data_IF_514654117933
#
_entry.id   IF_514654117933
#
_cell.length_a   1.000
_cell.length_b   1.000
_cell.length_c   1.000
_cell.angle_alpha   90.00
_cell.angle_beta   90.00
_cell.angle_gamma   90.00
#
_symmetry.space_group_name_H-M   'P 1'
#
loop_
_entity.id
_entity.type
_entity.pdbx_description
1 polymer ?
#
# COMPACT_ATOMS: atom_id res chain seq x y z
N UNK A 1 12.50 -4.28 -0.75
CA UNK A 1 11.35 -3.52 -1.79
C UNK A 1 10.66 -2.74 -0.88
N UNK A 2 9.70 -3.55 -0.22
CA UNK A 2 8.52 -2.56 0.56
C UNK A 2 9.07 -1.72 1.57
N UNK A 3 10.26 -2.14 1.92
CA UNK A 3 10.58 -1.24 3.34
C UNK A 3 11.04 -0.12 2.43
N UNK A 4 11.64 0.17 1.56
CA UNK A 4 12.28 1.33 0.92
C UNK A 4 10.84 2.38 0.61
N UNK A 5 9.79 1.55 -0.24
CA UNK A 5 8.91 2.09 -0.57
C UNK A 5 8.33 3.06 0.48
N UNK A 6 8.29 2.24 1.68
CA UNK A 6 7.29 2.82 2.95
C UNK A 6 8.37 3.98 3.44
N UNK A 7 9.04 3.77 3.73
CA UNK A 7 10.46 5.04 3.95
C UNK A 7 10.31 6.28 2.89
N UNK A 8 9.87 5.60 1.74
CA UNK A 8 9.91 7.45 1.06
C UNK A 8 8.46 7.53 1.53
N UNK A 9 7.60 6.91 1.64
CA UNK A 9 6.49 7.58 2.12
C UNK A 9 6.36 8.15 3.24
N UNK A 10 6.67 7.34 4.22
CA UNK A 10 6.98 8.22 5.42
C UNK A 10 7.81 9.73 5.44
N UNK A 11 8.83 9.53 4.54
CA UNK A 11 9.45 11.32 4.45
C UNK A 11 8.59 12.05 3.65
N UNK A 12 7.81 11.49 2.63
CA UNK A 12 6.55 12.24 2.02
C UNK A 12 5.94 13.13 3.26
N UNK A 13 5.08 12.07 4.06
CA UNK A 13 4.33 12.58 4.96
C UNK A 13 4.55 13.41 5.78
N UNK A 14 5.74 13.31 6.36
CA UNK A 14 6.88 14.35 7.18
C UNK A 14 6.76 15.34 6.69
N UNK A 15 6.71 15.39 5.49
CA UNK A 15 7.49 16.90 4.77
C UNK A 15 6.00 17.69 4.13
N UNK A 16 4.72 16.80 4.42
CA UNK A 16 3.25 17.24 4.29
C UNK A 16 3.12 17.05 2.79
N UNK A 17 3.47 16.24 2.34
CA UNK A 17 3.08 15.60 0.79
C UNK A 17 2.51 14.33 1.03
N UNK A 18 1.60 14.16 -0.06
CA UNK A 18 0.82 12.52 -0.34
C UNK A 18 1.68 12.62 -1.73
N UNK A 19 1.59 11.10 -2.13
CA UNK A 19 1.97 10.49 -3.22
C UNK A 19 0.58 10.23 -4.60
N UNK A 20 -0.16 10.05 -4.22
CA UNK A 20 -1.75 9.80 -4.60
C UNK A 20 -1.42 9.05 -5.69
N UNK A 21 -0.64 8.30 -6.03
CA UNK A 21 -0.42 7.01 -7.41
C UNK A 21 0.35 6.59 -7.10
N UNK A 22 0.37 5.85 -6.17
CA UNK A 22 1.29 4.85 -5.81
C UNK A 22 1.16 3.28 -6.54
N UNK A 23 1.93 2.34 -7.23
CA UNK A 23 1.67 1.24 -7.95
C UNK A 23 2.97 0.64 -8.41
N UNK A 24 2.58 -0.43 -9.02
CA UNK A 24 4.18 -1.10 -10.00
C UNK A 24 5.04 -0.24 -10.50
N UNK A 25 4.64 0.95 -11.11
CA UNK A 25 5.58 1.52 -11.80
C UNK A 25 5.58 2.89 -11.50
N UNK A 26 5.07 3.34 -9.91
CA UNK A 26 5.65 4.42 -9.10
C UNK A 26 7.37 4.28 -8.66
N UNK A 27 7.72 3.23 -8.54
CA UNK A 27 8.94 2.56 -7.92
C UNK A 27 10.04 2.34 -8.66
N UNK A 28 11.49 2.72 -8.82
CA UNK A 28 12.14 2.33 -9.45
C UNK A 28 13.09 1.61 -8.34
N UNK A 29 14.26 0.65 -9.21
CA UNK A 29 15.29 -0.35 -8.44
C UNK A 29 16.61 0.20 -8.62
N UNK A 30 17.36 0.80 -8.11
CA UNK A 30 18.55 1.11 -8.48
C UNK A 30 19.78 -0.02 -8.00
N UNK A 31 20.26 0.04 -8.32
CA UNK A 31 21.33 -1.71 -8.07
C UNK A 31 22.55 -1.66 -9.24
N UNK A 32 23.45 -1.87 -8.58
CA UNK A 32 25.18 -2.53 -9.21
C UNK A 32 25.02 -3.61 -9.06
N UNK A 33 24.40 -4.35 -8.72
CA UNK A 33 24.00 -6.14 -8.71
C UNK A 33 22.99 -6.49 -9.15
N UNK A 34 22.55 -7.08 -9.83
CA UNK A 34 20.96 -7.53 -10.53
C UNK A 34 20.91 -8.80 -9.58
N UNK A 35 22.09 -9.95 -9.31
CA UNK A 35 21.77 -10.87 -8.68
C UNK A 35 21.51 -10.65 -7.20
N UNK A 36 22.15 -9.63 -6.44
CA UNK A 36 21.91 -9.56 -5.28
C UNK A 36 20.96 -8.63 -4.87
N UNK A 37 19.87 -9.04 -4.00
CA UNK A 37 18.91 -8.43 -3.50
C UNK A 37 19.15 -7.55 -2.40
N UNK A 38 20.39 -7.64 -1.72
CA UNK A 38 20.74 -6.84 -0.61
C UNK A 38 21.09 -5.19 -1.75
N UNK A 39 21.69 -5.49 -2.51
CA UNK A 39 22.35 -3.96 -3.28
C UNK A 39 20.74 -3.04 -4.36
N UNK A 40 19.40 -3.96 -3.91
CA UNK A 40 18.73 -3.37 -4.63
C UNK A 40 18.12 -1.86 -3.36
N UNK A 41 18.17 -0.99 -4.09
CA UNK A 41 17.73 0.39 -3.82
C UNK A 41 16.30 0.67 -4.15
N UNK A 42 15.45 0.44 -3.77
CA UNK A 42 13.71 1.08 -4.48
C UNK A 42 13.86 2.45 -3.94
N UNK A 43 13.19 3.52 -4.87
CA UNK A 43 12.87 4.62 -4.91
C UNK A 43 11.20 4.67 -4.81
N UNK A 44 10.83 6.13 -4.81
CA UNK A 44 9.45 6.25 -5.23
C UNK A 44 10.11 7.24 -6.46
N UNK A 45 9.16 7.66 -7.13
CA UNK A 45 9.07 8.34 -8.45
C UNK A 45 7.57 8.91 -8.96
N UNK A 46 7.38 9.64 -10.16
CA UNK A 46 5.83 9.81 -10.65
C UNK A 46 5.18 10.96 -9.44
N UNK A 47 5.63 12.31 -8.85
CA UNK A 47 5.05 12.95 -8.19
C UNK A 47 4.27 13.77 -8.72
N UNK A 48 3.95 13.78 -9.76
CA UNK A 48 2.73 14.28 -10.73
C UNK A 48 1.24 14.97 -10.03
N UNK A 49 1.02 13.62 -9.44
CA UNK A 49 -0.17 13.40 -8.38
C UNK A 49 -0.25 14.40 -7.06
N UNK A 50 0.87 14.84 -6.97
CA UNK A 50 1.62 14.89 -5.33
C UNK A 50 0.89 16.14 -4.73
N UNK A 51 0.10 16.00 -3.57
CA UNK A 51 -0.22 17.21 -3.20
C UNK A 51 -0.16 17.23 -1.87
N UNK A 52 -0.06 18.80 -1.38
CA UNK A 52 0.53 19.56 -0.15
C UNK A 52 -0.76 19.41 0.51
N UNK A 53 0.05 18.64 1.99
CA UNK A 53 -1.43 18.95 2.57
C UNK A 53 -1.07 19.37 4.12
N UNK A 54 -0.69 20.42 3.91
CA UNK A 54 -0.58 21.75 5.43
C UNK A 54 -1.54 22.23 5.51
N UNK A 55 -1.91 22.54 6.09
CA UNK A 55 -3.48 23.30 6.81
C UNK A 55 -3.81 24.52 5.81
N UNK A 56 -2.93 25.22 5.86
CA UNK A 56 -3.16 26.45 4.95
C UNK A 56 -3.51 26.02 3.87
N UNK A 57 -2.82 24.98 2.96
CA UNK A 57 -3.26 24.26 1.23
C UNK A 57 -4.37 23.64 1.36
N UNK A 58 -4.98 23.46 1.97
CA UNK A 58 -6.08 21.90 2.08
C UNK A 58 -7.24 23.21 1.28
N UNK A 59 -7.94 24.05 1.25
CA UNK A 59 -9.05 24.62 1.21
C UNK A 59 -8.66 25.20 -0.60
N UNK A 60 -7.57 25.32 -0.91
CA UNK A 60 -7.36 25.89 -2.32
C UNK A 60 -6.76 24.56 -3.02
N UNK A 61 -7.84 23.80 -3.11
CA UNK A 61 -7.20 22.09 -4.00
C UNK A 61 -7.61 22.84 -5.37
N UNK A 62 -6.77 22.92 -6.10
CA UNK A 62 -6.88 22.76 -7.95
C UNK A 62 -7.71 21.50 -8.16
N UNK A 63 -8.27 21.40 -9.84
CA UNK A 63 -8.75 20.55 -10.43
C UNK A 63 -8.05 18.95 -9.89
N UNK A 64 -6.98 19.00 -9.73
CA UNK A 64 -6.62 17.04 -9.86
C UNK A 64 -6.84 16.78 -8.17
N UNK A 65 -7.32 17.58 -7.36
CA UNK A 65 -6.91 17.38 -5.67
C UNK A 65 -8.72 16.92 -5.76
N UNK A 66 -9.97 17.16 -6.26
CA UNK A 66 -11.29 17.70 -6.04
C UNK A 66 -11.62 16.28 -5.76
N UNK A 67 -10.84 15.29 -6.63
CA UNK A 67 -11.30 13.61 -6.75
C UNK A 67 -10.94 13.14 -4.87
N UNK A 68 -9.65 12.74 -4.41
CA UNK A 68 -9.40 12.88 -3.09
C UNK A 68 -9.85 13.52 -2.50
N UNK A 69 -10.61 15.12 -2.67
CA UNK A 69 -11.24 15.55 -1.69
C UNK A 69 -12.71 14.89 -1.67
N UNK A 70 -13.19 14.61 -2.50
CA UNK A 70 -14.50 13.98 -2.83
C UNK A 70 -14.56 12.42 -1.97
N UNK A 71 -13.39 11.90 -2.20
CA UNK A 71 -13.54 10.31 -1.57
C UNK A 71 -13.63 10.77 -0.01
N UNK A 72 -12.57 11.65 0.39
CA UNK A 72 -12.66 12.51 2.09
C UNK A 72 -13.59 12.63 2.47
N UNK A 73 -14.27 13.53 1.96
CA UNK A 73 -15.79 13.62 2.43
C UNK A 73 -16.81 12.49 2.39
N UNK A 74 -16.61 11.30 1.40
CA UNK A 74 -17.37 10.34 1.21
C UNK A 74 -17.25 9.34 2.74
N UNK A 75 -15.87 9.66 3.14
CA UNK A 75 -15.39 8.87 4.07
C UNK A 75 -16.12 9.36 5.30
N UNK A 76 -16.56 10.69 5.25
CA UNK A 76 -16.84 11.27 6.76
C UNK A 76 -15.73 12.45 7.34
N UNK A 77 -14.70 12.45 5.97
CA UNK A 77 -13.62 13.61 6.60
C UNK A 77 -13.98 14.64 6.42
N UNK A 78 -14.41 15.46 7.37
CA UNK A 78 -14.95 17.49 6.87
C UNK A 78 -14.12 18.40 7.45
N UNK A 79 -13.34 17.92 8.44
CA UNK A 79 -12.30 18.98 9.21
C UNK A 79 -10.93 18.99 8.30
N UNK A 80 -10.01 20.12 8.09
CA UNK A 80 -8.93 19.97 7.62
C UNK A 80 -7.75 18.87 8.27
N UNK A 81 -8.08 18.75 9.49
CA UNK A 81 -7.58 17.58 10.41
C UNK A 81 -8.02 16.19 9.61
N UNK A 82 -9.77 16.07 9.21
CA UNK A 82 -9.63 14.33 8.95
C UNK A 82 -9.04 14.37 7.48
N UNK A 83 -9.20 15.24 6.80
CA UNK A 83 -9.21 15.47 4.96
C UNK A 83 -7.78 15.19 4.94
N UNK A 84 -6.41 15.67 5.92
CA UNK A 84 -5.29 15.26 6.33
C UNK A 84 -4.75 13.98 6.93
N UNK A 85 -5.80 13.28 7.83
CA UNK A 85 -5.58 12.09 8.14
C UNK A 85 -5.82 11.10 6.79
N UNK A 86 -7.16 11.60 5.61
CA UNK A 86 -7.56 11.08 5.11
C UNK A 86 -6.38 10.48 4.07
N UNK A 87 -6.10 11.56 3.46
CA UNK A 87 -5.30 11.92 2.15
C UNK A 87 -3.78 10.47 2.83
N UNK A 88 -3.49 10.51 4.03
CA UNK A 88 -2.38 10.16 4.62
C UNK A 88 -2.47 8.57 4.17
N UNK A 89 -3.74 8.05 5.14
CA UNK A 89 -4.88 6.86 4.72
C UNK A 89 -4.70 6.53 3.55
N UNK A 90 -5.05 6.89 2.66
CA UNK A 90 -5.31 7.05 1.13
C UNK A 90 -3.72 6.53 0.74
N UNK A 91 -2.93 7.21 0.94
CA UNK A 91 -1.71 6.73 0.61
C UNK A 91 -1.27 5.24 0.99
N UNK A 92 -1.55 5.09 2.26
CA UNK A 92 -1.39 3.90 2.54
C UNK A 92 -1.62 2.99 2.29
N UNK A 93 -3.19 2.58 2.02
CA UNK A 93 -4.11 1.93 0.84
C UNK A 93 -3.51 1.81 -0.14
N UNK A 94 -3.23 2.36 -0.87
CA UNK A 94 -2.07 2.25 -2.44
C UNK A 94 -1.20 1.45 -1.78
N UNK A 95 -0.13 1.84 -0.90
CA UNK A 95 0.73 1.18 -0.74
C UNK A 95 1.09 -0.38 -0.23
N UNK A 96 -0.60 -0.39 0.28
CA UNK A 96 -1.19 -1.74 0.88
C UNK A 96 -1.50 -2.73 -0.95
N UNK A 97 -2.03 -1.79 -1.99
CA UNK A 97 -2.20 -2.38 -3.00
C UNK A 97 -1.16 -3.57 -3.60
N UNK A 98 -0.10 -2.09 -3.77
CA UNK A 98 1.18 -2.88 -4.15
C UNK A 98 1.86 -3.74 -3.45
N UNK A 99 1.62 -3.68 -1.98
CA UNK A 99 2.05 -5.36 -1.16
C UNK A 99 1.33 -5.96 -1.81
N UNK A 100 -0.28 -5.91 -1.64
CA UNK A 100 -0.55 -7.15 -2.25
C UNK A 100 0.07 -7.55 -3.86
N UNK A 101 0.15 -6.57 -4.85
CA UNK A 101 0.61 -7.11 -5.77
C UNK A 101 1.87 -8.03 -6.04
N UNK A 102 2.71 -7.31 -5.18
CA UNK A 102 3.97 -7.90 -4.62
C UNK A 102 4.15 -9.29 -4.13
N UNK A 103 2.82 -9.97 -3.19
CA UNK A 103 2.90 -11.17 -2.78
C UNK A 103 2.41 -12.20 -3.90
N UNK A 104 1.24 -11.84 -4.70
CA UNK A 104 0.23 -12.09 -5.36
C UNK A 104 0.87 -12.23 -7.19
N UNK A 105 1.12 -11.26 -7.61
CA UNK A 105 1.72 -11.18 -8.71
C UNK A 105 2.90 -11.73 -9.03
N UNK A 106 3.71 -11.65 -7.87
CA UNK A 106 5.56 -12.38 -7.71
C UNK A 106 5.48 -13.34 -7.74
N UNK A 107 4.55 -14.59 -6.67
CA UNK A 107 4.76 -15.40 -6.29
C UNK A 107 4.02 -16.28 -7.18
N UNK A 108 2.66 -15.80 -7.35
CA UNK A 108 1.87 -16.74 -8.50
C UNK A 108 2.50 -17.20 -9.64
N UNK A 109 1.87 -18.23 -10.29
CA UNK A 109 1.74 -18.93 -11.25
C UNK A 109 2.13 -17.57 -12.43
N UNK A 110 2.82 -17.61 -13.54
CA UNK A 110 2.89 -16.16 -14.60
C UNK A 110 1.81 -16.31 -15.30
N UNK A 111 0.73 -15.43 -15.32
CA UNK A 111 -0.47 -14.98 -15.93
C UNK A 111 -1.52 -15.35 -15.22
N UNK A 112 -1.58 -16.31 -14.16
CA UNK A 112 -2.77 -16.36 -13.28
C UNK A 112 -3.22 -14.76 -12.76
N UNK A 113 -2.28 -13.95 -12.54
CA UNK A 113 -2.96 -12.53 -11.90
C UNK A 113 -2.56 -11.60 -12.34
N UNK A 114 -3.06 -10.19 -12.63
CA UNK A 114 -2.91 -9.11 -13.31
C UNK A 114 -3.21 -7.98 -11.89
N UNK A 115 -2.90 -7.10 -11.77
CA UNK A 115 -3.14 -6.01 -11.15
C UNK A 115 -4.93 -5.44 -10.91
N UNK A 116 -5.14 -5.16 -12.02
CA UNK A 116 -6.77 -5.02 -12.32
C UNK A 116 -7.29 -6.15 -12.05
N UNK A 117 -6.96 -7.43 -11.76
CA UNK A 117 -8.06 -8.46 -11.53
C UNK A 117 -7.66 -9.12 -9.80
N UNK A 118 -6.24 -8.63 -9.41
CA UNK A 118 -6.28 -8.72 -7.63
C UNK A 118 -7.04 -7.53 -7.49
N UNK A 119 -7.15 -6.57 -7.67
CA UNK A 119 -8.14 -5.37 -7.33
C UNK A 119 -8.85 -5.81 -7.09
N UNK A 120 -9.72 -6.15 -8.04
CA UNK A 120 -11.37 -6.68 -8.31
C UNK A 120 -11.05 -7.68 -7.02
N UNK A 121 -10.25 -8.56 -6.90
CA UNK A 121 -10.51 -10.14 -6.29
C UNK A 121 -10.79 -9.12 -5.18
N UNK A 122 -9.55 -8.23 -4.36
CA UNK A 122 -9.93 -7.94 -2.91
C UNK A 122 -10.75 -7.05 -3.14
N UNK A 123 -10.61 -5.68 -3.77
CA UNK A 123 -12.32 -5.09 -3.14
C UNK A 123 -13.56 -5.56 -3.54
N UNK A 124 -13.99 -6.10 -4.93
CA UNK A 124 -15.12 -6.18 -5.09
C UNK A 124 -15.53 -7.44 -4.47
N UNK A 125 -14.88 -8.97 -4.57
CA UNK A 125 -15.27 -9.76 -4.84
C UNK A 125 -15.41 -10.36 -2.87
N UNK A 126 -14.23 -9.59 -2.03
CA UNK A 126 -13.92 -10.15 -0.61
C UNK A 126 -14.62 -9.30 0.26
N UNK A 127 -14.16 -7.98 -0.49
CA UNK A 127 -14.76 -6.72 -0.42
C UNK A 127 -13.26 -6.38 1.80
N UNK A 128 -12.64 -6.33 0.97
CA UNK A 128 -11.40 -6.55 2.00
C UNK A 128 -11.02 -7.21 2.76
N UNK A 129 -11.77 -8.22 2.88
CA UNK A 129 -11.64 -9.17 4.22
C UNK A 129 -10.83 -10.31 3.39
N UNK A 130 -9.59 -10.03 3.67
CA UNK A 130 -8.21 -10.89 3.67
C UNK A 130 -8.17 -12.09 3.98
N UNK A 131 -9.01 -12.45 5.09
CA UNK A 131 -9.56 -13.90 5.63
C UNK A 131 -9.77 -14.64 4.20
N UNK A 132 -10.94 -14.36 4.01
CA UNK A 132 -11.91 -15.22 3.21
C UNK A 132 -11.12 -15.20 1.77
N UNK A 133 -10.17 -14.17 1.54
CA UNK A 133 -9.23 -13.79 0.48
C UNK A 133 -8.10 -15.04 0.83
N UNK A 134 -7.49 -15.43 1.45
CA UNK A 134 -6.43 -16.34 2.29
C UNK A 134 -7.12 -17.69 1.85
N UNK A 135 -8.34 -18.25 2.05
CA UNK A 135 -8.91 -19.33 2.03
C UNK A 135 -9.33 -19.47 0.63
N UNK A 136 -10.10 -18.76 -0.09
CA UNK A 136 -9.89 -18.79 -1.56
C UNK A 136 -8.44 -19.19 -2.11
N UNK A 137 -7.68 -18.57 -2.00
CA UNK A 137 -6.08 -18.55 -2.38
C UNK A 137 -5.63 -19.73 -2.18
N UNK A 138 -5.80 -20.25 -0.79
CA UNK A 138 -5.15 -21.61 -0.69
C UNK A 138 -6.18 -22.88 -1.29
N UNK A 139 -6.98 -22.92 -1.76
CA UNK A 139 -7.78 -23.30 -2.51
C UNK A 139 -7.12 -23.73 -3.83
N UNK A 140 -6.36 -23.01 -4.60
CA UNK A 140 -5.90 -22.67 -5.82
C UNK A 140 -4.68 -22.84 -5.94
N UNK A 141 -3.92 -24.25 -6.10
CA UNK A 141 -2.52 -24.54 -6.12
C UNK A 141 -1.67 -23.17 -6.41
N UNK A 142 -2.26 -22.71 -7.82
CA UNK A 142 -1.32 -21.36 -8.32
C UNK A 142 -1.01 -20.19 -7.60
N UNK A 143 -1.83 -19.81 -6.29
CA UNK A 143 -1.94 -18.96 -5.73
C UNK A 143 -1.10 -19.11 -4.32
N UNK A 144 -1.13 -20.84 -3.79
CA UNK A 144 -0.65 -21.39 -2.55
C UNK A 144 0.70 -20.46 -2.32
N UNK A 145 1.67 -20.41 -3.08
CA UNK A 145 3.20 -19.78 -2.43
C UNK A 145 3.29 -18.05 -2.28
N UNK A 146 1.74 -17.01 -2.94
CA UNK A 146 1.62 -16.15 -2.47
C UNK A 146 1.09 -15.77 -0.71
N UNK A 147 0.09 -16.71 -0.34
CA UNK A 147 -0.25 -16.76 0.57
C UNK A 147 1.06 -17.54 1.84
N UNK A 148 1.59 -18.58 1.27
CA UNK A 148 2.55 -18.89 2.11
C UNK A 148 3.44 -17.43 2.55
N UNK A 149 4.21 -17.02 1.56
CA UNK A 149 5.25 -15.74 1.66
C UNK A 149 4.28 -14.76 3.22
N UNK A 150 2.72 -14.58 2.46
CA UNK A 150 2.02 -13.48 3.98
C UNK A 150 2.10 -14.12 5.11
N UNK A 151 1.88 -15.25 5.17
CA UNK A 151 2.10 -16.43 6.23
C UNK A 151 3.23 -16.14 6.98
N UNK A 152 4.63 -16.16 6.63
CA UNK A 152 5.55 -16.08 6.89
C UNK A 152 6.01 -15.33 8.61
N UNK A 153 6.29 -15.50 9.51
CA UNK A 153 6.34 -15.55 10.70
C UNK A 153 5.03 -15.22 11.49
N UNK A 154 4.15 -16.27 11.73
CA UNK A 154 2.54 -16.67 11.85
C UNK A 154 1.69 -15.25 11.76
N UNK A 155 1.90 -15.45 10.30
CA UNK A 155 0.48 -14.27 9.71
C UNK A 155 1.03 -12.84 9.62
N UNK A 156 2.60 -12.84 9.55
CA UNK A 156 2.87 -11.29 9.97
C UNK A 156 2.59 -10.68 8.65
N UNK A 157 2.71 -10.80 7.63
CA UNK A 157 2.12 -10.41 6.21
C UNK A 157 0.81 -10.18 5.94
N UNK A 158 0.06 -11.12 6.29
CA UNK A 158 -1.55 -11.06 6.41
C UNK A 158 -2.35 -10.10 7.28
N UNK A 159 -1.26 -10.13 8.54
CA UNK A 159 -1.86 -9.06 9.45
C UNK A 159 -1.38 -7.49 8.85
N UNK A 160 -0.20 -7.60 8.29
CA UNK A 160 -0.29 -6.33 7.90
C UNK A 160 -0.82 -5.42 6.99
N UNK A 161 -1.14 -6.56 5.62
CA UNK A 161 -1.67 -6.22 4.61
C UNK A 161 -3.31 -5.86 5.05
N UNK A 162 -3.74 -6.73 6.04
CA UNK A 162 -5.20 -6.55 6.24
C UNK A 162 -5.78 -5.27 6.94
N UNK A 163 -4.43 -4.58 7.67
CA UNK A 163 -4.46 -3.17 8.79
C UNK A 163 -4.15 -2.10 7.28
N UNK A 164 -3.38 -1.96 6.97
CA UNK A 164 -3.18 -0.94 5.29
C UNK A 164 -4.13 -0.92 4.34
N UNK A 165 -5.48 -2.01 3.93
CA UNK A 165 -6.76 -2.24 3.54
C UNK A 165 -7.49 -1.94 4.17
N UNK A 166 -7.27 -1.67 5.64
CA UNK A 166 -8.66 -1.39 6.32
C UNK A 166 -9.96 -0.50 5.26
N UNK A 167 -11.12 -1.32 5.69
CA UNK A 167 -12.32 -0.63 5.31
C UNK A 167 -12.22 1.53 5.88
N UNK A 168 -12.11 1.01 7.02
CA UNK A 168 -12.21 2.24 7.99
C UNK A 168 -10.94 3.04 7.58
N UNK A 169 -10.53 4.40 6.94
CA UNK A 169 -9.45 5.16 7.08
C UNK A 169 -8.74 4.86 8.59
N UNK A 170 -9.50 5.72 9.68
CA UNK A 170 -8.91 5.96 10.65
C UNK A 170 -8.27 4.41 11.27
N UNK A 171 -8.53 3.43 11.15
CA UNK A 171 -7.78 1.85 11.42
C UNK A 171 -6.62 1.91 10.91
N UNK A 172 -6.51 2.84 9.45
CA UNK A 172 -5.00 2.01 8.63
C UNK A 172 -3.97 2.96 9.54
N UNK A 173 -2.74 2.22 9.60
CA UNK A 173 -1.33 2.42 10.18
C UNK A 173 -0.93 3.57 9.27
N UNK A 174 -0.30 4.54 9.99
CA UNK A 174 0.79 5.70 9.26
C UNK A 174 2.06 4.71 8.46
N UNK A 175 2.80 5.23 7.77
CA UNK A 175 3.97 4.80 7.32
C UNK A 175 4.93 4.00 8.43
N UNK A 176 5.31 5.21 9.54
CA UNK A 176 5.97 4.71 10.58
C UNK A 176 6.06 3.36 11.07
N UNK A 177 4.44 3.39 11.43
CA UNK A 177 3.69 2.46 12.09
C UNK A 177 4.06 1.13 11.24
N UNK A 178 3.50 0.77 9.45
CA UNK A 178 4.35 0.46 8.91
C UNK A 178 5.56 -0.39 8.88
N UNK A 179 6.43 0.48 8.87
CA UNK A 179 8.03 0.40 9.01
C UNK A 179 8.50 -0.41 10.14
N UNK A 180 8.02 0.07 11.78
CA UNK A 180 8.15 -0.95 13.06
C UNK A 180 7.32 -2.27 12.74
N UNK A 181 6.46 -2.45 12.09
CA UNK A 181 5.62 -3.74 12.04
C UNK A 181 6.64 -4.87 11.92
N UNK A 182 6.26 -6.19 12.51
CA UNK A 182 7.18 -7.13 12.97
C UNK A 182 7.74 -7.91 11.36
N UNK A 183 6.73 -8.21 10.16
CA UNK A 183 6.93 -8.15 8.96
C UNK A 183 8.45 -7.35 8.44
N UNK A 184 7.78 -6.16 8.25
CA UNK A 184 8.68 -5.24 7.85
C UNK A 184 9.97 -5.17 8.72
N UNK A 185 10.50 -5.45 10.06
CA UNK A 185 11.76 -5.57 10.46
C UNK A 185 12.77 -6.67 10.41
N UNK A 186 12.14 -7.50 9.81
CA UNK A 186 12.84 -8.63 9.54
C UNK A 186 12.83 -9.78 10.46
N UNK A 187 11.88 -9.39 11.91
CA UNK A 187 11.88 -9.81 13.14
C UNK A 187 11.12 -11.61 13.03
N UNK A 188 10.62 -11.61 11.87
CA UNK A 188 10.08 -12.94 11.37
C UNK A 188 10.47 -13.95 10.35
N UNK A 189 11.62 -13.69 10.10
CA UNK A 189 12.64 -14.66 8.85
C UNK A 189 14.23 -14.78 9.21
#
# INVERSE_FOLDING_TARGET
>A
MLQGVVKGLAYLHDHNRLHQSLGPFSVILITISEREGSYLIPRLRDLAFSVNVRYTELDDSGQFTEGLWRRASGAGAFTQMEKRAFGIADDIYEAGLLFAYMAFVLFCEAGVMDSLSLQRLLENIFQLDLEATREYCLADDRLVNAVEFLDLGAGAGAELLQAMLNADFRKRPTAEAVLNHRFMTGAVL
#
